data_IF_287733507913
#
_entry.id   IF_287733507913
#
_cell.length_a   1.000
_cell.length_b   1.000
_cell.length_c   1.000
_cell.angle_alpha   90.00
_cell.angle_beta   90.00
_cell.angle_gamma   90.00
#
_symmetry.space_group_name_H-M   'P 1'
#
loop_
_entity.id
_entity.type
_entity.pdbx_description
1 polymer ?
#
# COMPACT_ATOMS: atom_id res chain seq x y z
N UNK A 1 -7.06 45.35 24.72
CA UNK A 1 -7.47 44.81 23.73
C UNK A 1 -6.31 44.07 22.84
N UNK A 2 -6.20 43.00 22.22
CA UNK A 2 -4.98 42.95 21.38
C UNK A 2 -5.86 42.51 20.30
N UNK A 3 -5.79 42.87 18.83
CA UNK A 3 -6.73 42.49 18.00
C UNK A 3 -6.20 41.05 17.30
N UNK A 4 -6.72 39.98 16.46
CA UNK A 4 -5.82 39.12 16.44
C UNK A 4 -6.21 39.26 14.76
N UNK A 5 -5.65 39.32 13.89
CA UNK A 5 -5.84 40.04 12.70
C UNK A 5 -6.12 38.66 11.89
N UNK A 6 -7.36 38.76 10.95
CA UNK A 6 -8.39 37.68 10.52
C UNK A 6 -7.25 37.25 9.22
N UNK A 7 -7.26 35.78 9.47
CA UNK A 7 -6.83 34.87 8.40
C UNK A 7 -7.22 35.16 7.56
N UNK A 8 -6.39 35.14 6.11
CA UNK A 8 -6.66 35.38 4.93
C UNK A 8 -7.20 34.01 4.24
N UNK A 9 -8.63 33.77 3.75
CA UNK A 9 -9.18 32.46 3.42
C UNK A 9 -7.76 31.99 1.89
N UNK A 10 -7.28 30.75 2.67
CA UNK A 10 -6.36 29.74 1.56
C UNK A 10 -6.96 30.27 0.25
N UNK A 11 -5.72 29.93 -0.75
CA UNK A 11 -6.72 30.52 -2.23
C UNK A 11 -7.08 28.87 -2.50
N UNK A 12 -8.42 29.40 -3.27
CA UNK A 12 -9.08 27.91 -3.89
C UNK A 12 -8.36 27.04 -4.64
N UNK A 13 -7.98 25.56 -3.67
CA UNK A 13 -7.39 24.64 -4.58
C UNK A 13 -8.32 24.12 -6.00
N UNK A 14 -7.87 24.62 -6.85
CA UNK A 14 -8.43 24.03 -8.19
C UNK A 14 -7.85 22.10 -7.91
N UNK A 15 -9.26 21.72 -8.29
CA UNK A 15 -9.10 20.44 -7.98
C UNK A 15 -7.71 19.63 -8.92
N UNK A 16 -7.31 18.77 -8.15
CA UNK A 16 -6.01 18.24 -9.32
C UNK A 16 -6.61 17.97 -10.71
N UNK A 17 -5.91 17.89 -11.64
CA UNK A 17 -6.23 17.89 -13.23
C UNK A 17 -6.41 16.14 -13.28
N UNK A 18 -5.33 15.33 -12.20
CA UNK A 18 -4.83 13.86 -12.09
C UNK A 18 -5.32 13.80 -11.00
N UNK A 19 -6.45 12.29 -10.92
CA UNK A 19 -6.67 11.38 -9.63
C UNK A 19 -5.85 10.52 -8.97
N UNK A 20 -5.95 11.28 -8.46
CA UNK A 20 -4.67 10.37 -6.46
C UNK A 20 -4.87 8.93 -7.14
N UNK A 21 -3.79 7.98 -7.23
CA UNK A 21 -3.72 6.99 -7.57
C UNK A 21 -1.76 6.42 -6.82
N UNK A 22 -1.86 5.17 -6.88
CA UNK A 22 -0.24 4.65 -6.20
C UNK A 22 0.57 4.83 -6.87
N UNK A 23 1.85 5.76 -6.58
CA UNK A 23 2.82 6.51 -6.98
C UNK A 23 4.04 5.65 -7.22
N UNK A 24 3.46 4.44 -6.23
CA UNK A 24 4.51 3.02 -6.42
C UNK A 24 4.18 1.91 -7.11
N UNK A 25 4.88 1.22 -8.00
CA UNK A 25 4.46 -0.47 -7.76
C UNK A 25 4.43 -1.24 -6.81
N UNK A 26 3.74 -1.81 -6.10
CA UNK A 26 3.65 -2.63 -5.07
C UNK A 26 3.29 -4.12 -5.54
N UNK A 27 4.07 -5.06 -4.65
CA UNK A 27 3.47 -6.47 -5.18
C UNK A 27 2.00 -6.70 -4.61
N UNK A 28 1.43 -7.12 -5.23
CA UNK A 28 -0.19 -7.17 -4.48
C UNK A 28 -1.24 -6.51 -4.50
N UNK A 29 -0.78 -5.42 -5.41
CA UNK A 29 -1.27 -4.00 -5.13
C UNK A 29 -2.76 -4.57 -5.90
N UNK A 30 -3.99 -3.79 -5.42
CA UNK A 30 -5.71 -4.31 -5.46
C UNK A 30 -5.78 -2.94 -6.82
N UNK A 31 -5.31 -2.50 -7.57
CA UNK A 31 -5.49 -1.17 -8.41
C UNK A 31 -6.50 -1.81 -9.66
N UNK A 32 -6.59 -3.47 -9.49
CA UNK A 32 -7.34 -3.85 -10.98
C UNK A 32 -8.15 -4.52 -10.48
N UNK A 33 -8.60 -4.55 -9.13
CA UNK A 33 -9.92 -5.25 -8.28
C UNK A 33 -10.50 -4.29 -7.58
N UNK A 34 -10.22 -3.48 -7.93
CA UNK A 34 -11.10 -2.13 -6.74
C UNK A 34 -12.68 -2.21 -7.01
N UNK A 35 -12.53 -2.40 -8.23
CA UNK A 35 -14.10 -2.91 -9.12
C UNK A 35 -14.82 -3.54 -8.37
N UNK A 36 -14.43 -4.81 -8.07
CA UNK A 36 -15.17 -5.72 -8.22
C UNK A 36 -14.84 -5.79 -6.35
N UNK A 37 -14.28 -4.56 -5.46
CA UNK A 37 -14.44 -4.72 -4.35
C UNK A 37 -15.49 -3.34 -3.58
N UNK A 38 -15.69 -2.78 -4.87
CA UNK A 38 -16.21 -1.27 -4.75
C UNK A 38 -17.86 -1.78 -3.36
N UNK A 39 -18.46 -3.26 -4.13
CA UNK A 39 -19.58 -3.56 -3.57
C UNK A 39 -19.32 -3.76 -2.24
N UNK A 40 -18.13 -3.90 -1.61
CA UNK A 40 -17.88 -4.55 -0.26
C UNK A 40 -17.42 -3.62 0.53
N UNK A 41 -17.10 -2.13 0.62
CA UNK A 41 -16.80 -0.97 0.62
C UNK A 41 -17.87 -0.60 2.02
N UNK A 42 -17.60 -0.30 2.95
CA UNK A 42 -18.83 0.42 3.94
C UNK A 42 -19.19 1.83 3.27
N UNK A 43 -20.34 2.39 3.15
CA UNK A 43 -20.87 2.91 2.78
C UNK A 43 -20.32 4.55 3.13
N UNK A 44 -19.68 4.48 4.63
CA UNK A 44 -19.40 5.66 5.27
C UNK A 44 -18.17 5.03 6.13
N UNK A 45 -17.56 5.71 6.80
CA UNK A 45 -16.26 5.74 7.25
C UNK A 45 -15.49 6.51 8.05
N UNK A 46 -15.54 6.53 9.63
CA UNK A 46 -15.20 7.86 9.79
C UNK A 46 -13.67 8.03 10.28
N UNK A 47 -12.47 6.86 10.47
CA UNK A 47 -11.50 6.93 10.87
C UNK A 47 -11.09 5.56 9.51
N UNK A 48 -10.64 5.44 8.21
CA UNK A 48 -10.19 4.33 7.86
C UNK A 48 -8.21 4.15 8.66
N UNK A 49 -8.30 2.51 8.19
CA UNK A 49 -7.26 2.78 8.97
C UNK A 49 -6.45 1.35 7.68
N UNK A 50 -5.87 1.35 7.58
CA UNK A 50 -4.56 0.67 6.66
C UNK A 50 -3.70 0.04 7.01
N UNK A 51 -3.31 -1.13 7.91
CA UNK A 51 -2.41 -1.20 8.73
C UNK A 51 -0.82 -2.21 7.56
N UNK A 52 -1.36 -2.64 6.19
CA UNK A 52 -0.58 -3.25 5.41
C UNK A 52 -0.83 -2.26 4.15
N UNK A 53 -0.18 -0.70 4.01
CA UNK A 53 -0.80 0.14 3.27
C UNK A 53 -0.14 -0.40 1.78
N UNK A 54 1.52 -1.02 1.45
CA UNK A 54 1.86 -1.40 0.28
C UNK A 54 1.67 0.11 -0.66
N UNK A 55 1.27 -0.45 -1.85
CA UNK A 55 0.90 0.64 -2.64
C UNK A 55 -0.46 1.86 -2.64
N UNK A 56 -0.73 1.46 -1.61
CA UNK A 56 -1.75 2.34 -1.29
C UNK A 56 -3.20 2.85 -1.92
N UNK A 57 -3.41 1.39 -2.75
CA UNK A 57 -4.62 1.52 -3.79
C UNK A 57 -5.73 1.72 -3.15
N UNK A 58 -6.31 0.92 -2.51
CA UNK A 58 -7.36 0.99 -1.54
C UNK A 58 -7.77 2.53 -1.13
N UNK A 59 -6.45 2.99 -0.20
CA UNK A 59 -6.40 4.02 0.56
C UNK A 59 -7.26 4.91 -0.54
N UNK A 60 -6.11 5.26 -1.92
CA UNK A 60 -6.36 5.94 -2.99
C UNK A 60 -7.49 6.52 -3.55
N UNK A 61 -7.87 4.96 -3.85
CA UNK A 61 -9.74 5.02 -4.18
C UNK A 61 -10.66 5.67 -2.91
N UNK A 62 -10.53 5.09 -1.92
CA UNK A 62 -11.60 5.51 -0.88
C UNK A 62 -11.08 7.51 -0.41
N UNK A 63 -10.20 7.72 -0.52
CA UNK A 63 -9.50 8.75 0.36
C UNK A 63 -10.63 10.38 -0.20
N UNK A 64 -11.25 10.50 -1.58
CA UNK A 64 -12.80 11.51 -1.73
C UNK A 64 -13.88 10.89 -0.48
N UNK A 65 -13.66 10.06 0.11
CA UNK A 65 -15.55 9.23 0.64
C UNK A 65 -14.67 9.54 2.52
N UNK A 66 -13.91 9.33 2.94
CA UNK A 66 -13.09 9.65 4.03
C UNK A 66 -12.54 10.65 4.56
N UNK A 67 -12.95 10.91 6.17
CA UNK A 67 -12.59 12.24 6.45
C UNK A 67 -10.90 12.35 7.25
N UNK A 68 -10.52 11.21 7.65
CA UNK A 68 -9.48 10.93 7.93
C UNK A 68 -8.87 9.43 7.52
N UNK A 69 -7.71 8.63 7.50
CA UNK A 69 -7.23 7.84 8.01
C UNK A 69 -5.68 7.50 8.44
N UNK A 70 -5.47 6.73 8.67
CA UNK A 70 -3.99 5.93 9.42
C UNK A 70 -3.84 4.96 8.58
N UNK A 71 -2.61 5.32 7.90
CA UNK A 71 -1.69 4.20 6.88
C UNK A 71 -0.15 3.58 7.43
N UNK A 72 -0.19 2.53 7.51
CA UNK A 72 0.74 2.09 8.32
C UNK A 72 1.46 1.03 7.55
N UNK A 73 2.70 0.23 7.67
CA UNK A 73 3.61 -0.57 6.94
C UNK A 73 4.50 -0.95 8.36
N UNK A 74 5.12 -2.09 8.50
CA UNK A 74 6.25 -2.66 8.90
C UNK A 74 7.67 -1.72 8.35
N UNK A 75 7.56 -1.94 6.47
CA UNK A 75 9.05 -1.26 6.25
C UNK A 75 8.99 0.20 6.69
N UNK A 76 9.69 0.57 6.98
CA UNK A 76 10.20 2.08 7.75
C UNK A 76 9.96 3.11 6.03
N UNK A 77 10.86 1.91 5.18
CA UNK A 77 11.42 3.01 4.25
C UNK A 77 9.97 3.30 3.12
N UNK A 78 9.30 2.43 3.20
CA UNK A 78 8.09 2.51 2.45
C UNK A 78 7.17 3.86 3.36
N UNK A 79 7.34 3.28 4.64
CA UNK A 79 6.73 4.73 5.50
C UNK A 79 7.31 6.03 5.43
N UNK A 80 8.51 6.39 5.36
CA UNK A 80 9.51 7.13 5.02
C UNK A 80 8.89 7.58 3.19
N UNK A 81 8.98 7.06 2.47
CA UNK A 81 8.29 7.71 1.34
C UNK A 81 6.95 8.14 1.43
N UNK A 82 6.12 7.91 2.00
CA UNK A 82 4.84 8.30 1.91
C UNK A 82 4.48 9.66 2.81
N UNK A 83 5.62 9.68 3.55
CA UNK A 83 5.69 10.94 4.75
C UNK A 83 6.54 11.65 3.66
N UNK A 84 7.65 11.80 2.82
CA UNK A 84 7.86 12.50 1.85
C UNK A 84 7.14 13.25 0.64
N UNK A 85 6.41 12.69 0.20
CA UNK A 85 5.23 12.54 -0.48
C UNK A 85 4.46 13.36 0.53
N UNK A 86 3.57 13.15 0.99
CA UNK A 86 2.86 14.01 2.15
C UNK A 86 3.26 15.03 2.71
N UNK A 87 4.53 15.58 2.86
CA UNK A 87 4.81 16.68 3.74
C UNK A 87 5.74 17.96 2.97
N UNK A 88 6.63 17.17 1.67
CA UNK A 88 7.39 18.00 0.95
C UNK A 88 7.65 17.39 -0.09
N UNK A 89 6.45 16.82 -1.05
CA UNK A 89 6.28 17.12 -2.50
C UNK A 89 7.32 17.36 -3.92
N UNK A 90 7.47 18.81 -3.00
CA UNK A 90 8.45 19.59 -4.34
C UNK A 90 9.95 19.33 -4.20
N UNK A 91 10.28 19.16 -3.08
CA UNK A 91 11.71 18.51 -2.53
C UNK A 91 12.14 17.54 -3.25
N UNK A 92 10.98 16.10 -3.02
CA UNK A 92 11.41 15.01 -3.79
C UNK A 92 11.25 14.82 -4.89
N UNK A 93 10.35 15.88 -5.06
CA UNK A 93 10.76 15.75 -7.14
C UNK A 93 11.69 16.52 -7.97
N UNK A 94 12.52 17.24 -6.75
CA UNK A 94 13.56 17.85 -7.49
C UNK A 94 14.56 16.78 -7.04
N UNK A 95 14.78 15.97 -6.51
CA UNK A 95 15.26 14.65 -5.88
C UNK A 95 15.23 13.44 -7.81
N UNK A 96 13.59 13.78 -7.63
CA UNK A 96 13.14 12.31 -8.55
C UNK A 96 13.75 12.93 -9.93
N UNK A 97 13.59 14.06 -10.71
CA UNK A 97 14.23 14.79 -11.71
C UNK A 97 15.69 14.72 -11.49
N UNK A 98 16.63 14.51 -10.53
CA UNK A 98 17.98 14.92 -10.71
C UNK A 98 18.20 12.97 -11.62
N UNK A 99 17.89 12.19 -10.25
CA UNK A 99 17.52 10.42 -10.54
C UNK A 99 17.10 10.70 -12.44
N UNK A 100 16.37 11.11 -12.83
CA UNK A 100 15.79 11.06 -14.45
C UNK A 100 16.52 11.41 -15.04
N UNK A 101 17.30 12.42 -14.90
CA UNK A 101 18.47 12.95 -15.88
C UNK A 101 20.11 12.23 -16.00
N UNK A 102 20.18 11.56 -14.83
CA UNK A 102 21.01 10.97 -14.77
C UNK A 102 21.15 9.54 -15.03
N UNK A 103 19.86 8.67 -15.43
CA UNK A 103 19.21 7.82 -15.81
C UNK A 103 19.87 6.86 -16.71
N UNK A 104 20.94 5.73 -16.36
CA UNK A 104 21.47 4.92 -17.16
C UNK A 104 21.87 3.62 -16.43
N UNK A 105 22.07 2.35 -16.93
CA UNK A 105 22.09 1.22 -16.29
C UNK A 105 23.77 1.39 -15.17
N UNK A 106 23.99 2.27 -15.50
CA UNK A 106 25.54 2.23 -14.54
C UNK A 106 25.63 3.08 -13.21
N UNK A 107 24.50 4.19 -13.79
CA UNK A 107 23.36 5.37 -12.31
C UNK A 107 22.61 4.19 -12.01
N UNK A 108 21.91 3.58 -12.58
CA UNK A 108 20.65 2.26 -11.56
C UNK A 108 21.72 1.73 -10.68
N UNK A 109 22.85 0.97 -11.12
CA UNK A 109 23.61 -0.07 -10.34
C UNK A 109 24.65 1.18 -9.13
N UNK A 110 25.06 1.98 -9.22
CA UNK A 110 25.84 3.09 -8.52
C UNK A 110 24.65 3.50 -7.20
N UNK A 111 23.48 3.97 -7.67
CA UNK A 111 22.49 4.43 -6.77
C UNK A 111 21.76 3.28 -5.90
N UNK A 112 21.36 1.58 -6.55
CA UNK A 112 21.51 0.49 -6.36
C UNK A 112 22.37 -0.05 -4.82
N UNK A 113 23.55 -0.01 -5.04
CA UNK A 113 24.90 0.01 -4.18
C UNK A 113 24.76 0.80 -3.05
N UNK A 114 23.96 1.54 -2.98
CA UNK A 114 23.44 3.20 -1.67
C UNK A 114 22.78 2.49 -0.59
N UNK A 115 23.31 1.87 0.07
CA UNK A 115 22.54 1.27 1.29
C UNK A 115 22.99 1.96 2.50
N UNK A 116 23.50 2.98 2.67
CA UNK A 116 23.38 3.99 4.15
C UNK A 116 23.28 5.45 2.97
N UNK A 117 22.09 5.98 3.33
CA UNK A 117 21.73 7.09 2.94
C UNK A 117 21.28 8.36 4.19
N UNK A 118 22.15 9.03 4.56
CA UNK A 118 21.99 9.52 6.15
C UNK A 118 20.80 10.34 5.82
N UNK A 119 20.55 10.70 4.72
CA UNK A 119 19.21 11.80 5.11
C UNK A 119 18.19 10.98 4.62
N UNK A 120 16.51 11.02 5.29
CA UNK A 120 15.07 10.46 4.61
C UNK A 120 15.14 11.08 3.17
N UNK A 121 14.88 11.97 3.12
CA UNK A 121 14.65 12.37 1.33
C UNK A 121 15.41 11.90 0.57
N UNK A 122 16.49 11.43 0.25
CA UNK A 122 17.72 10.86 -0.11
C UNK A 122 16.84 9.43 0.17
N UNK A 123 16.70 8.82 0.79
CA UNK A 123 16.16 7.16 0.86
C UNK A 123 15.05 7.06 0.38
N UNK A 124 14.00 8.02 0.54
CA UNK A 124 12.70 8.34 -0.15
C UNK A 124 13.09 8.15 -1.97
N UNK A 125 13.69 9.23 -2.14
CA UNK A 125 14.33 9.67 -3.53
C UNK A 125 14.53 8.07 -4.51
N UNK A 126 15.93 7.50 -3.52
CA UNK A 126 16.11 6.13 -3.92
C UNK A 126 15.13 5.28 -4.01
N UNK A 127 14.29 5.18 -3.59
CA UNK A 127 13.28 4.08 -3.39
C UNK A 127 12.21 4.40 -4.47
N UNK A 128 12.13 5.38 -4.36
CA UNK A 128 11.14 5.61 -5.69
C UNK A 128 11.80 5.69 -6.82
N UNK A 129 13.08 5.78 -7.09
CA UNK A 129 13.46 5.69 -8.46
C UNK A 129 14.00 4.10 -8.50
N UNK A 130 14.54 3.74 -7.61
CA UNK A 130 14.34 1.95 -7.70
C UNK A 130 13.57 1.32 -8.39
N UNK A 131 12.23 1.54 -7.68
CA UNK A 131 11.14 0.56 -7.87
C UNK A 131 10.10 1.59 -8.70
N UNK A 132 10.47 2.31 -9.84
CA UNK A 132 10.33 3.21 -10.82
C UNK A 132 11.02 2.49 -12.36
N UNK A 133 12.30 1.96 -11.99
CA UNK A 133 13.43 1.16 -12.96
C UNK A 133 14.06 0.12 -13.16
N UNK A 134 13.39 -0.48 -11.55
CA UNK A 134 13.62 -2.30 -11.51
C UNK A 134 13.14 -2.70 -12.23
N UNK A 135 13.61 -3.85 -12.26
CA UNK A 135 12.51 -5.40 -12.96
C UNK A 135 11.15 -5.53 -12.66
N UNK A 136 10.12 -5.30 -13.16
CA UNK A 136 8.80 -5.33 -12.59
C UNK A 136 8.04 -4.52 -11.66
N UNK A 137 9.19 -3.59 -11.11
CA UNK A 137 9.11 -2.53 -10.07
C UNK A 137 8.62 -3.56 -8.77
N UNK A 138 9.54 -4.61 -8.59
CA UNK A 138 9.77 -5.07 -7.71
C UNK A 138 10.24 -4.85 -6.08
N UNK A 139 9.79 -5.00 -5.35
CA UNK A 139 10.62 -4.97 -3.93
C UNK A 139 11.29 -5.74 -3.30
N UNK A 140 12.09 -5.74 -3.44
CA UNK A 140 13.12 -7.53 -2.87
C UNK A 140 14.70 -7.24 -2.19
N UNK A 141 14.29 -7.54 -0.79
CA UNK A 141 15.76 -7.47 0.01
C UNK A 141 16.28 -8.73 -0.08
N UNK A 142 17.86 -8.37 0.08
CA UNK A 142 19.19 -9.89 0.16
C UNK A 142 18.73 -10.10 2.14
N UNK A 143 19.17 -11.13 2.13
CA UNK A 143 19.74 -11.23 3.95
C UNK A 143 19.93 -10.44 4.76
N UNK A 144 20.65 -9.15 4.07
CA UNK A 144 21.31 -7.87 5.11
C UNK A 144 20.47 -6.64 4.32
N UNK A 145 19.28 -6.86 4.26
CA UNK A 145 18.25 -6.04 4.00
C UNK A 145 18.56 -4.89 2.97
N UNK A 146 19.36 -5.22 2.02
CA UNK A 146 19.99 -4.33 1.03
C UNK A 146 18.99 -4.98 -0.40
N UNK A 147 18.19 -3.91 -1.09
CA UNK A 147 17.60 -3.77 -2.28
C UNK A 147 18.77 -4.31 -3.25
N UNK A 148 18.02 -5.61 -4.21
CA UNK A 148 18.99 -6.63 -4.81
C UNK A 148 18.23 -6.76 -6.19
N UNK A 149 16.94 -6.15 -6.97
CA UNK A 149 16.52 -6.26 -8.30
C UNK A 149 17.16 -5.55 -9.19
N UNK A 150 17.40 -6.63 -10.32
CA UNK A 150 17.94 -5.54 -11.21
C UNK A 150 17.34 -4.63 -11.98
N UNK A 151 18.12 -4.11 -12.85
CA UNK A 151 17.69 -3.12 -13.70
C UNK A 151 16.16 -3.35 -14.71
N UNK A 152 15.25 -3.01 -15.25
CA UNK A 152 14.32 -3.55 -15.89
C UNK A 152 14.48 -3.19 -17.53
N UNK A 153 13.73 -3.25 -17.88
CA UNK A 153 13.59 -2.95 -19.79
C UNK A 153 13.54 -2.03 -20.27
N UNK A 154 13.28 -0.52 -19.49
CA UNK A 154 12.07 0.53 -19.86
C UNK A 154 13.08 1.29 -20.64
N UNK A 155 12.19 1.93 -21.80
CA UNK A 155 13.00 2.96 -22.98
C UNK A 155 12.73 4.20 -22.14
N UNK A 156 11.72 4.46 -21.31
CA UNK A 156 11.29 5.88 -20.77
C UNK A 156 10.71 5.39 -19.44
N UNK A 157 11.03 4.86 -18.20
CA UNK A 157 10.63 4.64 -17.15
C UNK A 157 10.04 6.41 -16.41
N UNK A 158 8.72 6.33 -15.78
CA UNK A 158 8.39 7.12 -15.43
C UNK A 158 8.99 7.80 -14.02
N UNK A 159 9.94 8.13 -13.73
CA UNK A 159 10.79 8.44 -12.44
C UNK A 159 9.92 9.07 -11.66
N UNK A 160 9.41 10.53 -12.24
CA UNK A 160 8.74 11.36 -11.67
C UNK A 160 7.64 12.08 -12.87
N UNK A 161 6.53 11.79 -11.78
CA UNK A 161 5.21 12.43 -12.08
C UNK A 161 4.46 13.25 -11.31
N UNK A 162 4.75 14.69 -11.94
CA UNK A 162 4.85 15.76 -11.00
C UNK A 162 2.81 15.75 -10.50
N UNK A 163 2.24 15.66 -11.91
CA UNK A 163 0.49 15.65 -11.64
C UNK A 163 0.56 14.50 -10.26
N UNK A 164 1.02 13.46 -10.78
CA UNK A 164 0.48 12.52 -9.41
C UNK A 164 1.18 12.75 -8.29
N UNK A 165 2.24 12.70 -7.96
CA UNK A 165 2.61 12.96 -6.87
C UNK A 165 2.25 14.25 -6.24
N UNK A 166 1.37 15.44 -6.45
CA UNK A 166 1.11 16.08 -5.84
C UNK A 166 -0.34 15.66 -5.72
N UNK A 167 -0.85 15.34 -6.89
CA UNK A 167 -2.59 14.26 -6.24
C UNK A 167 -2.52 13.45 -4.97
N UNK A 168 -1.09 12.69 -4.83
CA UNK A 168 -0.55 11.93 -4.00
C UNK A 168 -0.69 12.74 -2.60
N UNK A 169 -0.58 14.17 -2.32
CA UNK A 169 0.31 14.77 -1.72
C UNK A 169 -0.44 15.53 -1.06
N UNK A 170 -1.74 15.61 -1.90
CA UNK A 170 -3.35 16.42 -1.67
C UNK A 170 -4.33 14.88 -1.07
N UNK A 171 -4.00 14.08 -1.75
CA UNK A 171 -4.83 12.90 -1.02
C UNK A 171 -4.27 12.05 0.63
N UNK A 172 -2.95 12.77 0.56
CA UNK A 172 -2.35 12.19 1.86
C UNK A 172 -2.37 13.25 3.20
N UNK A 173 -2.70 14.03 3.25
CA UNK A 173 -2.85 15.51 4.17
C UNK A 173 -4.10 15.17 5.22
N UNK A 174 -4.75 13.88 5.20
CA UNK A 174 -5.77 13.73 6.16
C UNK A 174 -5.74 12.60 6.52
N UNK A 175 -4.23 11.48 6.15
CA UNK A 175 -3.46 10.46 6.31
C UNK A 175 -2.61 11.22 7.62
N UNK A 176 -2.43 10.18 9.08
CA UNK A 176 -1.05 10.02 9.60
C UNK A 176 -0.56 8.77 8.98
N UNK A 177 0.66 8.82 8.57
CA UNK A 177 1.40 7.84 8.05
C UNK A 177 2.55 7.31 9.25
N UNK A 178 2.16 5.87 9.56
CA UNK A 178 3.27 5.51 11.00
C UNK A 178 3.85 4.14 10.18
N UNK A 179 4.53 3.61 11.11
CA UNK A 179 5.43 2.70 11.03
C UNK A 179 4.52 2.00 12.20
N UNK A 180 4.00 0.90 11.54
CA UNK A 180 2.72 -0.06 12.47
C UNK A 180 2.63 -0.97 12.03
N UNK A 181 3.13 -2.64 13.26
CA UNK A 181 3.23 -3.45 13.20
C UNK A 181 1.64 -3.71 13.41
N UNK A 182 1.02 -4.74 12.64
CA UNK A 182 -0.44 -4.93 12.33
C UNK A 182 -1.50 -5.35 13.45
N UNK A 183 -0.58 -6.04 14.51
CA UNK A 183 -1.57 -6.14 16.26
C UNK A 183 -1.47 -5.01 16.81
N UNK A 184 -0.92 -4.02 16.13
CA UNK A 184 -0.70 -2.53 17.30
C UNK A 184 -2.16 -1.97 17.08
N UNK A 185 -3.00 -1.99 16.01
CA UNK A 185 -3.98 -1.56 15.75
C UNK A 185 -4.92 -1.47 16.60
N UNK A 186 -4.96 -2.51 17.68
CA UNK A 186 -5.65 -3.10 19.00
C UNK A 186 -5.59 -2.40 20.26
N UNK A 187 -4.15 -1.45 20.00
CA UNK A 187 -4.32 -0.72 21.00
C UNK A 187 -4.63 1.06 20.31
N UNK A 188 -5.33 1.45 19.00
CA UNK A 188 -5.75 2.25 18.28
C UNK A 188 -7.42 2.62 19.02
N UNK A 189 -7.97 4.08 19.41
CA UNK A 189 -8.82 4.20 19.70
C UNK A 189 -10.18 3.72 19.14
N UNK A 190 -10.03 2.59 18.25
CA UNK A 190 -11.37 2.46 16.86
C UNK A 190 -13.17 2.53 17.51
N UNK A 191 -13.78 2.57 16.86
CA UNK A 191 -15.19 2.74 17.50
C UNK A 191 -15.73 2.45 16.38
N UNK A 192 -17.22 1.62 16.62
CA UNK A 192 -17.98 1.04 15.26
C UNK A 192 -18.38 1.92 13.96
N UNK A 193 -18.21 2.94 14.12
CA UNK A 193 -17.82 3.97 12.78
C UNK A 193 -16.55 3.77 11.96
N UNK A 194 -15.61 2.94 12.86
CA UNK A 194 -14.44 3.15 11.88
C UNK A 194 -14.41 1.88 11.08
N UNK A 195 -13.51 2.20 9.51
CA UNK A 195 -13.03 1.11 8.77
C UNK A 195 -11.14 0.63 9.12
N UNK A 196 -11.20 -0.94 8.88
CA UNK A 196 -9.89 -1.48 8.79
C UNK A 196 -10.20 -2.36 7.45
N UNK A 197 -9.33 -2.00 6.55
CA UNK A 197 -8.54 -3.01 5.60
C UNK A 197 -6.99 -3.63 6.18
N UNK A 198 -7.25 -4.57 5.43
CA UNK A 198 -6.16 -5.31 5.80
C UNK A 198 -5.84 -6.22 4.27
N UNK A 199 -4.35 -5.84 4.19
CA UNK A 199 -3.82 -6.87 2.96
C UNK A 199 -2.79 -7.12 3.08
N UNK A 200 -2.81 -7.98 3.91
CA UNK A 200 -1.10 -9.22 4.03
C UNK A 200 -0.57 -9.93 3.38
N UNK A 201 0.66 -10.18 3.14
CA UNK A 201 1.33 -11.21 2.57
C UNK A 201 0.43 -12.27 2.49
N UNK A 202 0.19 -12.58 1.17
CA UNK A 202 -1.00 -13.34 1.27
C UNK A 202 -0.85 -15.39 1.36
N UNK A 203 -1.09 -16.18 1.98
CA UNK A 203 -0.57 -17.31 2.32
C UNK A 203 -0.66 -18.19 0.96
N UNK A 204 0.41 -18.59 1.28
CA UNK A 204 0.71 -19.64 -0.24
C UNK A 204 0.05 -20.88 -0.59
N UNK A 205 -0.51 -21.02 -1.92
CA UNK A 205 -1.76 -21.59 -2.60
C UNK A 205 -1.28 -23.10 -2.80
N UNK A 206 0.71 -23.44 -2.87
CA UNK A 206 1.24 -24.48 -3.14
C UNK A 206 2.62 -24.44 -2.60
N UNK A 207 3.17 -25.51 -2.76
CA UNK A 207 4.30 -25.84 -1.85
C UNK A 207 5.62 -25.03 -3.03
N UNK A 208 5.41 -25.15 -3.83
CA UNK A 208 6.11 -24.16 -5.18
C UNK A 208 6.04 -22.26 -5.01
N UNK A 209 4.71 -21.71 -5.03
CA UNK A 209 4.87 -20.11 -4.72
C UNK A 209 5.47 -19.78 -3.23
N UNK A 210 6.77 -20.08 -3.09
CA UNK A 210 7.48 -19.68 -1.86
C UNK A 210 7.73 -17.90 -2.20
N UNK A 211 6.68 -17.28 -3.01
CA UNK A 211 6.92 -16.21 -3.03
C UNK A 211 6.53 -14.72 -1.36
N UNK A 212 6.55 -15.39 -0.53
CA UNK A 212 6.73 -14.38 0.41
C UNK A 212 7.84 -14.05 0.95
N UNK A 213 9.03 -14.37 0.53
CA UNK A 213 10.03 -13.51 0.78
C UNK A 213 11.02 -12.56 -0.05
N UNK A 214 9.56 -11.47 -0.07
CA UNK A 214 9.68 -10.29 -0.90
C UNK A 214 10.44 -9.30 0.43
N UNK A 215 10.26 -9.22 1.78
CA UNK A 215 11.04 -8.58 2.64
C UNK A 215 11.50 -9.17 3.82
N UNK A 216 12.40 -8.98 4.22
CA UNK A 216 13.08 -9.29 5.67
C UNK A 216 12.18 -9.61 6.77
N UNK A 217 11.04 -9.12 6.62
CA UNK A 217 9.78 -9.51 7.80
C UNK A 217 9.07 -11.04 6.73
N UNK A 218 8.83 -11.42 7.34
CA UNK A 218 8.55 -12.43 6.76
C UNK A 218 7.04 -12.97 7.25
N UNK A 219 5.92 -13.55 6.90
CA UNK A 219 4.67 -13.71 7.42
C UNK A 219 4.15 -14.73 6.75
N UNK A 220 3.97 -15.63 8.18
CA UNK A 220 3.77 -17.32 8.23
C UNK A 220 2.19 -17.30 8.12
N UNK A 221 2.56 -19.19 8.55
CA UNK A 221 0.89 -19.71 9.31
C UNK A 221 0.68 -19.04 10.30
N UNK A 222 1.59 -18.53 11.38
CA UNK A 222 1.54 -18.53 12.77
C UNK A 222 1.02 -16.54 12.46
N UNK A 223 1.87 -16.05 11.57
CA UNK A 223 1.08 -14.08 11.39
C UNK A 223 -0.03 -14.64 10.97
N UNK A 224 -0.53 -15.34 9.78
CA UNK A 224 -1.86 -14.99 9.25
C UNK A 224 -3.09 -15.61 10.58
N UNK A 225 -2.78 -16.59 11.47
CA UNK A 225 -3.40 -17.21 12.86
C UNK A 225 -3.57 -15.68 13.35
N UNK A 226 -2.54 -15.11 13.78
CA UNK A 226 -2.39 -13.46 14.90
C UNK A 226 -3.19 -12.54 13.57
N UNK A 227 -3.61 -12.82 13.07
CA UNK A 227 -4.05 -11.69 12.12
C UNK A 227 -5.64 -11.84 12.41
N UNK A 228 -5.97 -13.40 12.18
CA UNK A 228 -7.70 -13.57 12.24
C UNK A 228 -8.00 -13.32 13.37
N UNK A 229 -6.75 -13.51 14.42
CA UNK A 229 -7.38 -13.37 15.59
C UNK A 229 -7.55 -11.45 15.67
N UNK A 230 -6.58 -11.02 15.93
CA UNK A 230 -6.60 -9.53 15.54
C UNK A 230 -7.98 -8.60 14.69
N UNK A 231 -8.75 -9.60 14.04
CA UNK A 231 -9.99 -9.40 12.76
C UNK A 231 -10.60 -9.73 13.97
N UNK A 232 -11.33 -11.08 14.85
CA UNK A 232 -12.35 -11.39 15.24
C UNK A 232 -12.20 -10.31 16.10
N UNK A 233 -11.34 -9.69 17.04
CA UNK A 233 -11.22 -8.94 18.20
C UNK A 233 -11.91 -7.58 17.78
N UNK A 234 -11.35 -7.00 16.73
CA UNK A 234 -11.68 -6.19 15.69
C UNK A 234 -13.31 -5.79 15.41
N UNK A 235 -13.81 -7.31 15.27
CA UNK A 235 -15.09 -7.70 14.54
C UNK A 235 -16.07 -7.27 16.08
N UNK A 236 -15.35 -8.17 17.25
CA UNK A 236 -16.36 -8.01 18.49
C UNK A 236 -16.35 -6.51 19.09
N UNK A 237 -15.91 -5.66 18.85
CA UNK A 237 -15.52 -4.44 19.21
C UNK A 237 -16.73 -2.95 18.34
N UNK A 238 -17.06 -4.40 16.84
CA UNK A 238 -17.99 -3.62 16.05
C UNK A 238 -17.36 -3.01 14.82
N UNK A 239 -16.13 -2.80 14.90
CA UNK A 239 -15.34 -2.16 13.98
C UNK A 239 -15.89 -3.23 12.42
N UNK A 240 -16.05 -2.11 11.48
CA UNK A 240 -16.11 -2.92 10.13
C UNK A 240 -14.80 -3.02 9.80
N UNK A 241 -14.13 -4.50 9.61
CA UNK A 241 -13.01 -4.91 8.88
C UNK A 241 -13.49 -5.87 7.83
N UNK A 242 -12.50 -5.17 6.92
CA UNK A 242 -12.48 -6.19 5.40
C UNK A 242 -11.12 -6.62 5.63
N UNK A 243 -10.65 -7.79 4.84
CA UNK A 243 -9.28 -8.41 4.48
C UNK A 243 -9.63 -9.39 3.37
N UNK A 244 -8.02 -9.27 2.50
CA UNK A 244 -7.82 -9.80 1.45
C UNK A 244 -6.85 -11.01 2.02
N UNK A 245 -6.90 -12.07 1.20
CA UNK A 245 -5.69 -12.86 0.93
C UNK A 245 -6.32 -14.18 -0.06
N UNK A 246 -5.54 -14.78 -0.16
CA UNK A 246 -5.51 -16.24 -1.32
C UNK A 246 -6.91 -17.17 -0.84
N UNK A 247 -7.29 -17.96 -1.82
CA UNK A 247 -8.11 -18.75 -1.93
C UNK A 247 -7.57 -19.83 -2.14
N UNK A 248 -7.68 -20.27 0.27
CA UNK A 248 -7.15 -21.79 -0.03
C UNK A 248 -8.14 -22.41 1.40
N UNK A 249 -8.16 -23.27 1.90
CA UNK A 249 -8.84 -23.95 2.88
C UNK A 249 -8.37 -23.38 4.06
N UNK A 250 -6.86 -23.15 4.49
CA UNK A 250 -6.02 -22.53 5.78
C UNK A 250 -6.90 -21.42 6.39
N UNK A 251 -6.62 -20.70 4.80
CA UNK A 251 -7.26 -19.20 5.19
C UNK A 251 -9.22 -19.20 5.94
N UNK A 252 -10.06 -19.78 4.77
CA UNK A 252 -11.51 -20.35 4.80
C UNK A 252 -11.55 -20.99 6.60
N UNK A 253 -10.39 -21.10 6.90
CA UNK A 253 -10.82 -22.40 8.30
C UNK A 253 -10.39 -21.08 9.79
N UNK A 254 -9.75 -20.50 9.00
CA UNK A 254 -9.39 -19.38 9.86
C UNK A 254 -10.21 -17.93 10.22
N UNK A 255 -11.17 -17.70 8.85
CA UNK A 255 -12.17 -16.50 9.36
C UNK A 255 -13.99 -17.64 8.89
N UNK A 256 -13.53 -18.62 9.28
CA UNK A 256 -15.22 -19.39 9.72
C UNK A 256 -15.96 -18.80 10.25
N UNK A 257 -16.93 -18.18 9.78
CA UNK A 257 -18.19 -17.55 10.64
C UNK A 257 -18.42 -16.28 10.11
N UNK A 258 -17.54 -15.72 9.17
CA UNK A 258 -17.54 -14.55 8.74
C UNK A 258 -18.00 -14.48 7.21
N UNK A 259 -18.77 -13.55 7.05
CA UNK A 259 -19.25 -13.70 5.41
C UNK A 259 -17.87 -13.53 4.59
N UNK A 260 -17.65 -14.49 3.34
CA UNK A 260 -16.47 -14.80 2.61
C UNK A 260 -17.15 -14.73 1.31
N UNK A 261 -16.12 -13.82 0.32
CA UNK A 261 -16.86 -13.33 -1.36
C UNK A 261 -15.36 -13.93 -1.89
N UNK A 262 -15.75 -14.81 -2.85
CA UNK A 262 -14.48 -14.83 -3.72
C UNK A 262 -14.37 -13.92 -4.80
N UNK A 263 -13.25 -13.10 -5.23
CA UNK A 263 -13.27 -12.39 -6.31
C UNK A 263 -11.80 -12.83 -7.81
N UNK A 264 -12.72 -12.27 -8.69
CA UNK A 264 -11.74 -12.99 -9.88
C UNK A 264 -10.14 -12.35 -9.82
N UNK A 265 -9.22 -12.71 -9.78
CA UNK A 265 -7.70 -11.94 -10.08
C UNK A 265 -7.45 -12.97 -11.14
N UNK A 266 -6.63 -11.96 -11.66
CA UNK A 266 -6.23 -12.60 -13.50
C UNK A 266 -4.44 -12.64 -12.74
N UNK A 267 -3.93 -13.72 -13.21
CA UNK A 267 -2.80 -14.10 -13.23
C UNK A 267 -2.28 -13.34 -14.36
N UNK A 268 -1.18 -12.13 -13.88
CA UNK A 268 0.10 -11.02 -14.97
C UNK A 268 0.66 -12.29 -15.94
N UNK A 269 1.70 -13.29 -14.39
CA UNK A 269 3.13 -14.20 -15.32
C UNK A 269 2.60 -15.40 -14.88
N UNK A 270 2.39 -16.05 -16.32
CA UNK A 270 2.83 -17.79 -16.56
C UNK A 270 3.59 -18.21 -17.52
N UNK A 271 4.47 -18.39 -17.67
CA UNK A 271 4.91 -18.84 -18.65
C UNK A 271 4.56 -20.12 -19.88
N UNK A 272 3.64 -20.42 -19.07
CA UNK A 272 2.67 -21.35 -19.37
C UNK A 272 1.45 -21.14 -19.97
N UNK A 273 1.36 -21.04 -21.15
CA UNK A 273 0.04 -20.29 -21.71
C UNK A 273 -1.26 -21.22 -21.09
N UNK A 274 -1.06 -22.86 -20.85
CA UNK A 274 -2.47 -23.58 -20.21
C UNK A 274 -2.75 -23.47 -18.75
N UNK A 275 -1.95 -22.71 -17.83
CA UNK A 275 -2.26 -22.36 -16.76
C UNK A 275 -2.47 -21.04 -16.68
N UNK A 276 -3.08 -19.79 -18.04
CA UNK A 276 -3.80 -18.89 -17.59
C UNK A 276 -5.14 -18.89 -17.14
N UNK A 277 -4.98 -19.83 -16.07
CA UNK A 277 -6.58 -19.71 -15.08
C UNK A 277 -6.97 -18.52 -14.43
N UNK A 278 -7.99 -18.09 -14.35
CA UNK A 278 -8.45 -16.69 -13.55
C UNK A 278 -8.24 -17.72 -11.69
N UNK A 279 -7.78 -17.22 -10.86
CA UNK A 279 -7.14 -17.18 -9.58
C UNK A 279 -8.41 -16.24 -8.76
N UNK A 280 -9.06 -17.45 -7.87
CA UNK A 280 -9.61 -16.82 -7.04
C UNK A 280 -8.90 -16.26 -5.79
N UNK A 281 -9.14 -14.69 -5.14
CA UNK A 281 -8.76 -14.15 -3.49
C UNK A 281 -9.88 -14.28 -2.90
N UNK A 282 -9.75 -14.44 -1.82
CA UNK A 282 -10.88 -13.80 -0.55
C UNK A 282 -10.91 -12.47 -0.31
N UNK A 283 -12.07 -12.35 -0.10
CA UNK A 283 -12.60 -10.81 0.39
C UNK A 283 -13.37 -11.15 1.63
N UNK A 284 -13.01 -11.10 2.92
CA UNK A 284 -13.58 -11.30 4.23
C UNK A 284 -14.11 -10.50 4.98
N UNK A 285 -15.10 -9.73 5.65
CA UNK A 285 -15.87 -8.88 5.86
C UNK A 285 -16.28 -9.50 7.42
N UNK A 286 -16.50 -8.21 8.42
CA UNK A 286 -16.91 -8.45 9.78
C UNK A 286 -18.07 -8.19 9.73
N UNK A 287 -18.74 -7.59 8.95
CA UNK A 287 -20.14 -7.06 8.32
C UNK A 287 -21.17 -7.65 7.33
N UNK A 288 -22.48 -7.75 7.14
CA UNK A 288 -23.02 -8.24 6.35
C UNK A 288 -23.10 -7.24 5.38
N UNK A 289 -22.82 -7.46 4.05
CA UNK A 289 -23.21 -6.98 2.62
C UNK A 289 -24.17 -7.14 2.02
N UNK A 290 -25.16 -5.86 2.47
CA UNK A 290 -26.64 -5.26 1.30
C UNK A 290 -26.30 -5.98 0.05
N UNK A 291 -27.07 -6.85 -0.65
CA UNK A 291 -27.14 -7.27 -2.03
C UNK A 291 -28.49 -6.10 -2.35
#
# INVERSE_FOLDING_TARGET
>A
MVVIPAVSPLPSTVAPAVVARPFLKWAGGKGRLIGQYEPYFPASCHTYYEPFVGGGAVFFHLAPRMQRAVLGDINPELVNVYRWVRDAPKALMAKLEFHKRHHSPDYYYAIRRQHHLPLPLDRAARLIYLNKTCYNGLYRENSQGQFNVPIGRYNNPGICDHDLLWAASAALQRAQIVELPFTDILHQPLTPEDCVYFDPPYHPISPTSHFTHYSRYGFGPADQERLAQVFRQLAERGVRVMLSNSDCEFIRRLYDGFPIYSIQASRMINTNVERRGKISELLITSYAVAR
#
